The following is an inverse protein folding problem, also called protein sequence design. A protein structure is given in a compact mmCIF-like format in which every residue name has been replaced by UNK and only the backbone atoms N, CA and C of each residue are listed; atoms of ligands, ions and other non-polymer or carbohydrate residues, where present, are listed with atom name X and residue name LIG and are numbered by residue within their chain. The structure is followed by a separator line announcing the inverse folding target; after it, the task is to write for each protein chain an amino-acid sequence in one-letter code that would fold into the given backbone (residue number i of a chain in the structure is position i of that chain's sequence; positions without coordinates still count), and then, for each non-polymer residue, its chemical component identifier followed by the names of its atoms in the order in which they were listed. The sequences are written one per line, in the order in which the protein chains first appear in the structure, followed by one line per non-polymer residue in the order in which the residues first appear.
data_IF_550658743867
#
_entry.id   IF_550658743867
#
_cell.length_a   1.000
_cell.length_b   1.000
_cell.length_c   1.000
_cell.angle_alpha   90.00
_cell.angle_beta   90.00
_cell.angle_gamma   90.00
#
_symmetry.space_group_name_H-M   'P 1'
#
loop_
_entity.id
_entity.type
_entity.pdbx_description
1 polymer ?
#
# COMPACT_ATOMS: atom_id res chain seq x y z
N UNK A 1 2.05 11.01 -58.05
CA UNK A 1 1.72 10.35 -57.38
C UNK A 1 2.89 9.68 -56.67
N UNK A 2 2.76 10.29 -54.99
CA UNK A 2 3.68 9.65 -53.90
C UNK A 2 3.05 8.59 -53.43
N UNK A 3 2.76 7.42 -54.14
CA UNK A 3 2.86 5.87 -53.45
C UNK A 3 4.26 5.35 -53.07
N UNK A 4 4.76 4.84 -51.88
CA UNK A 4 5.55 4.70 -51.26
C UNK A 4 5.91 5.07 -49.53
N UNK A 5 5.21 4.76 -48.34
CA UNK A 5 5.37 4.72 -47.69
C UNK A 5 6.42 3.67 -46.95
N UNK A 6 7.67 4.35 -47.38
CA UNK A 6 8.93 3.70 -46.77
C UNK A 6 9.79 4.81 -46.05
N UNK A 7 9.24 4.64 -44.50
CA UNK A 7 10.55 5.17 -43.59
C UNK A 7 11.82 6.14 -44.35
N UNK A 8 12.31 7.05 -43.92
CA UNK A 8 14.01 6.83 -44.33
C UNK A 8 14.60 6.67 -43.66
N UNK A 9 15.62 5.96 -44.25
CA UNK A 9 16.85 5.46 -42.78
C UNK A 9 17.09 6.57 -41.88
N UNK A 10 17.68 7.81 -42.13
CA UNK A 10 17.88 8.68 -40.79
C UNK A 10 16.68 8.73 -39.86
N UNK A 11 15.41 8.28 -40.18
CA UNK A 11 14.42 8.90 -39.27
C UNK A 11 14.21 7.09 -38.62
N UNK A 12 14.50 6.13 -39.27
CA UNK A 12 14.47 4.32 -38.52
C UNK A 12 15.92 4.66 -37.68
N UNK A 13 17.07 5.15 -38.58
CA UNK A 13 18.16 5.37 -37.47
C UNK A 13 17.96 5.30 -35.56
N UNK A 14 17.38 7.02 -36.49
CA UNK A 14 16.93 8.11 -35.12
C UNK A 14 16.03 6.69 -34.05
N UNK A 15 15.22 6.05 -34.62
CA UNK A 15 14.02 5.52 -33.88
C UNK A 15 14.58 4.54 -33.09
N UNK A 16 15.76 4.00 -33.81
CA UNK A 16 16.28 2.76 -33.29
C UNK A 16 16.97 3.13 -32.37
N UNK A 17 17.71 4.07 -31.94
CA UNK A 17 18.67 4.76 -31.10
C UNK A 17 18.19 4.78 -30.03
N UNK A 18 16.53 5.54 -30.38
CA UNK A 18 15.93 6.10 -29.19
C UNK A 18 15.43 5.25 -28.62
N UNK A 19 14.57 4.08 -29.19
CA UNK A 19 14.38 2.79 -28.46
C UNK A 19 14.88 1.80 -27.68
N UNK A 20 16.60 2.43 -28.67
CA UNK A 20 17.59 1.37 -27.28
C UNK A 20 18.02 1.68 -26.04
N UNK A 21 17.96 3.51 -26.00
CA UNK A 21 17.85 4.58 -25.16
C UNK A 21 16.83 4.13 -23.86
N UNK A 22 15.93 4.19 -24.26
CA UNK A 22 13.99 3.85 -23.59
C UNK A 22 13.98 2.67 -23.25
N UNK A 23 14.37 1.46 -23.86
CA UNK A 23 14.06 0.25 -23.39
C UNK A 23 15.00 -0.17 -22.30
N UNK A 24 16.56 0.78 -22.57
CA UNK A 24 17.26 0.37 -21.39
C UNK A 24 16.96 1.17 -19.92
N UNK A 25 16.86 2.20 -19.76
CA UNK A 25 16.13 3.12 -19.05
C UNK A 25 15.48 2.57 -18.25
N UNK A 26 13.94 1.27 -19.11
CA UNK A 26 12.85 1.00 -18.55
C UNK A 26 13.51 -0.36 -17.77
N UNK A 27 14.36 -1.02 -18.62
CA UNK A 27 14.61 -2.28 -17.71
C UNK A 27 15.56 -1.93 -16.57
N UNK A 28 16.36 -1.09 -17.03
CA UNK A 28 17.33 -0.50 -15.26
C UNK A 28 15.99 -0.30 -14.05
N UNK A 29 15.20 0.51 -14.18
CA UNK A 29 14.54 1.05 -13.73
C UNK A 29 13.30 -0.30 -13.02
N UNK A 30 12.89 -0.92 -14.00
CA UNK A 30 12.25 -2.21 -13.61
C UNK A 30 12.95 -2.97 -12.61
N UNK A 31 14.84 -3.34 -13.04
CA UNK A 31 15.44 -4.24 -12.61
C UNK A 31 15.96 -3.65 -10.58
N UNK A 32 16.12 -2.33 -10.52
CA UNK A 32 16.49 -1.66 -9.75
C UNK A 32 14.78 -1.54 -8.89
N UNK A 33 14.21 -1.16 -9.09
CA UNK A 33 12.66 -1.24 -8.21
C UNK A 33 12.19 -2.96 -7.63
N UNK A 34 12.50 -3.89 -8.50
CA UNK A 34 12.43 -5.58 -7.88
C UNK A 34 13.49 -5.66 -6.64
N UNK A 35 14.59 -5.21 -7.18
CA UNK A 35 16.13 -5.11 -5.93
C UNK A 35 15.70 -4.58 -5.01
N UNK A 36 15.23 -3.46 -5.22
CA UNK A 36 14.96 -2.63 -3.91
C UNK A 36 13.97 -3.29 -3.08
N UNK A 37 12.70 -3.63 -3.61
CA UNK A 37 12.12 -4.47 -2.48
C UNK A 37 11.96 -5.63 -2.48
N UNK A 38 12.87 -6.39 -2.93
CA UNK A 38 13.35 -7.56 -2.50
C UNK A 38 13.99 -7.50 -0.80
N UNK A 39 15.19 -6.55 -1.36
CA UNK A 39 16.09 -5.84 -0.16
C UNK A 39 15.36 -5.48 1.34
N UNK A 40 13.85 -5.03 0.46
CA UNK A 40 13.31 -4.43 1.67
C UNK A 40 12.71 -5.43 2.24
N UNK A 41 12.01 -6.41 1.92
CA UNK A 41 11.25 -7.70 2.36
C UNK A 41 12.07 -8.45 2.73
N UNK A 42 13.51 -8.74 2.47
CA UNK A 42 14.38 -9.38 3.12
C UNK A 42 14.84 -8.58 4.73
N UNK A 43 15.28 -7.45 4.37
CA UNK A 43 15.66 -6.72 6.09
C UNK A 43 13.91 -7.00 6.86
N UNK A 44 13.14 -6.86 6.15
CA UNK A 44 12.10 -6.54 6.96
C UNK A 44 11.58 -8.15 7.76
N UNK A 45 11.75 -9.21 6.68
CA UNK A 45 12.13 -11.21 7.65
C UNK A 45 13.11 -10.75 8.86
N UNK A 46 14.52 -10.28 8.28
CA UNK A 46 15.30 -10.55 9.25
C UNK A 46 15.28 -9.57 10.44
N UNK A 47 14.46 -8.51 10.05
CA UNK A 47 13.71 -7.56 11.31
C UNK A 47 12.62 -8.06 12.23
N UNK A 48 11.80 -8.81 11.96
CA UNK A 48 10.95 -9.97 12.21
C UNK A 48 11.46 -10.99 13.35
N UNK A 49 12.98 -11.60 12.95
CA UNK A 49 12.91 -12.67 13.46
C UNK A 49 13.64 -11.68 14.56
N UNK A 50 14.51 -10.24 14.55
CA UNK A 50 15.26 -10.00 15.62
C UNK A 50 15.01 -9.23 16.46
N UNK A 51 13.82 -8.24 15.76
CA UNK A 51 13.14 -7.54 16.54
C UNK A 51 12.02 -7.85 18.11
N UNK A 52 12.77 -7.02 18.89
CA UNK A 52 11.12 -7.10 20.21
C UNK A 52 9.39 -7.20 19.64
N UNK A 53 8.97 -7.97 20.42
CA UNK A 53 7.43 -7.83 20.02
C UNK A 53 6.85 -6.14 20.33
N UNK A 54 5.96 -5.72 19.79
CA UNK A 54 5.95 -4.94 20.54
C UNK A 54 5.21 -4.75 21.48
N UNK A 55 5.46 -3.68 22.95
CA UNK A 55 4.99 -3.79 24.09
C UNK A 55 3.18 -3.66 24.01
N UNK A 56 2.85 -2.17 23.08
CA UNK A 56 1.62 -1.59 23.09
C UNK A 56 0.33 -2.87 22.25
N UNK A 57 0.86 -3.37 21.78
CA UNK A 57 0.02 -4.43 20.85
C UNK A 57 0.61 -5.93 20.88
N UNK A 58 1.31 -6.38 22.10
CA UNK A 58 1.69 -8.01 22.42
C UNK A 58 2.16 -8.31 21.38
N UNK A 59 2.99 -7.82 20.35
CA UNK A 59 3.17 -8.83 18.76
C UNK A 59 2.10 -8.97 17.80
N UNK A 60 0.55 -8.76 18.04
CA UNK A 60 -0.22 -8.68 17.26
C UNK A 60 -0.34 -7.48 16.27
N UNK A 61 -0.12 -6.28 16.23
CA UNK A 61 0.03 -5.39 15.24
C UNK A 61 -1.17 -4.76 15.25
N UNK A 62 -2.38 -4.66 15.56
CA UNK A 62 -3.63 -4.72 15.60
C UNK A 62 -3.96 -4.79 17.10
N UNK A 63 -5.16 -3.80 17.57
CA UNK A 63 -5.94 -3.97 18.65
C UNK A 63 -7.17 -3.85 18.36
N UNK A 64 -7.94 -4.30 19.42
CA UNK A 64 -9.65 -3.82 19.01
C UNK A 64 -9.79 -2.22 18.97
N UNK A 65 -10.44 -2.22 17.69
CA UNK A 65 -10.99 -0.64 17.51
C UNK A 65 -11.68 0.23 18.76
N UNK A 66 -10.82 1.68 19.51
CA UNK A 66 -10.93 1.86 20.75
C UNK A 66 -12.38 2.87 20.65
N UNK A 67 -12.99 3.49 19.65
CA UNK A 67 -13.99 3.98 19.10
C UNK A 67 -15.68 2.84 19.22
N UNK A 68 -15.33 1.77 18.31
CA UNK A 68 -16.55 1.16 18.72
C UNK A 68 -16.48 -0.16 19.44
N UNK A 69 -15.71 -0.13 20.18
CA UNK A 69 -15.08 -1.09 21.35
C UNK A 69 -15.07 -3.04 20.89
N UNK A 70 -15.52 -3.06 19.10
CA UNK A 70 -15.50 -3.96 18.55
C UNK A 70 -16.49 -4.41 18.29
N UNK A 71 -18.12 -3.54 18.46
CA UNK A 71 -19.41 -3.36 17.92
C UNK A 71 -19.37 -2.88 16.83
N UNK A 72 -18.03 -2.57 15.24
CA UNK A 72 -18.45 -2.83 14.04
C UNK A 72 -19.31 -1.00 13.67
N UNK A 73 -19.71 -0.65 14.44
CA UNK A 73 -21.24 0.33 14.11
C UNK A 73 -20.80 1.49 15.61
N UNK A 74 -20.94 2.30 15.36
CA UNK A 74 -21.45 3.24 16.52
C UNK A 74 -22.64 3.79 16.08
N UNK A 75 -23.00 4.45 17.63
CA UNK A 75 -24.27 5.71 17.30
C UNK A 75 -24.08 6.58 17.34
N UNK A 76 -24.14 7.53 16.41
CA UNK A 76 -23.33 8.49 15.98
C UNK A 76 -23.84 10.14 16.65
N UNK A 77 -25.32 9.98 16.92
CA UNK A 77 -25.56 11.26 17.29
C UNK A 77 -26.07 10.79 18.85
N UNK A 78 -26.19 11.34 19.95
CA UNK A 78 -26.66 10.74 21.35
C UNK A 78 -28.20 11.17 21.49
N UNK A 79 -28.96 11.91 20.71
CA UNK A 79 -30.04 12.13 20.81
C UNK A 79 -30.99 11.39 20.17
N UNK A 80 -31.86 10.39 20.63
CA UNK A 80 -32.71 9.42 20.45
C UNK A 80 -33.91 10.23 19.36
N UNK A 81 -33.80 9.47 18.05
CA UNK A 81 -34.61 9.75 17.38
C UNK A 81 -35.71 8.69 17.44
N UNK A 82 -36.70 8.77 17.21
CA UNK A 82 -38.07 7.59 16.73
C UNK A 82 -38.03 7.36 15.40
N UNK A 83 -37.67 7.97 14.39
CA UNK A 83 -37.69 7.80 12.89
C UNK A 83 -36.28 7.20 12.58
N UNK A 84 -35.26 7.66 13.01
CA UNK A 84 -34.21 6.89 12.21
C UNK A 84 -33.26 6.51 12.97
N UNK A 85 -32.51 5.10 12.49
CA UNK A 85 -31.66 4.33 13.51
C UNK A 85 -30.56 5.50 12.99
N UNK A 86 -29.99 5.40 14.65
CA UNK A 86 -28.40 6.29 14.71
C UNK A 86 -27.41 5.26 14.71
N UNK A 87 -27.54 4.38 14.37
CA UNK A 87 -26.31 3.25 14.14
C UNK A 87 -25.47 3.51 12.79
N UNK A 88 -24.34 4.14 12.77
CA UNK A 88 -23.49 3.68 11.69
C UNK A 88 -22.20 2.76 12.13
N UNK A 89 -22.10 2.93 10.86
CA UNK A 89 -20.86 2.11 10.41
C UNK A 89 -19.42 2.92 11.16
N UNK A 90 -18.83 2.42 12.03
CA UNK A 90 -17.54 2.69 12.29
C UNK A 90 -16.70 3.38 11.54
N UNK A 91 -16.50 4.59 11.41
CA UNK A 91 -15.18 5.42 10.30
C UNK A 91 -14.16 4.99 10.48
N UNK A 92 -13.67 4.80 12.05
CA UNK A 92 -12.60 4.11 12.21
C UNK A 92 -12.15 2.62 11.82
N UNK A 93 -12.67 2.14 11.93
CA UNK A 93 -12.38 0.48 11.78
C UNK A 93 -13.42 0.20 10.26
N UNK A 94 -13.73 1.33 9.59
CA UNK A 94 -14.55 0.83 8.89
C UNK A 94 -15.35 -0.82 8.35
N UNK A 95 -16.16 -1.12 9.84
CA UNK A 95 -16.77 -2.46 10.45
C UNK A 95 -15.68 -3.33 10.66
N UNK A 96 -14.20 -3.35 10.26
CA UNK A 96 -13.63 -4.23 10.59
C UNK A 96 -13.35 -4.98 12.22
N UNK A 97 -13.71 -3.79 12.87
CA UNK A 97 -13.21 -4.36 14.57
C UNK A 97 -12.07 -4.06 15.43
N UNK A 98 -11.41 -3.91 14.52
CA UNK A 98 -9.73 -3.62 15.13
C UNK A 98 -9.32 -2.45 14.01
N UNK A 99 -8.56 -1.98 14.78
CA UNK A 99 -7.23 -0.75 14.52
C UNK A 99 -5.91 -1.36 14.26
N UNK A 100 -5.00 -0.24 13.50
CA UNK A 100 -3.54 -0.85 13.24
C UNK A 100 -3.25 -0.40 14.64
N UNK A 101 -2.02 -0.84 14.75
CA UNK A 101 -1.40 -0.19 15.60
C UNK A 101 -0.68 0.72 15.10
N UNK A 102 -0.37 1.85 15.90
CA UNK A 102 0.36 3.14 15.12
C UNK A 102 1.58 2.99 15.92
N UNK A 103 1.90 2.43 17.02
CA UNK A 103 2.98 2.35 17.53
C UNK A 103 4.02 1.30 16.81
N UNK A 104 3.65 0.22 16.09
CA UNK A 104 4.64 -0.42 15.21
C UNK A 104 3.93 -0.21 13.99
N UNK A 105 2.81 0.20 13.24
CA UNK A 105 2.36 0.44 12.35
C UNK A 105 2.28 -0.90 11.27
N UNK A 106 1.11 -1.66 12.68
CA UNK A 106 0.66 -3.04 12.09
C UNK A 106 1.73 -4.38 11.83
N UNK A 107 3.19 -3.61 12.06
CA UNK A 107 4.02 -5.14 11.63
C UNK A 107 3.71 -6.33 12.92
N UNK A 108 3.81 -5.80 14.22
CA UNK A 108 4.15 -6.48 15.47
C UNK A 108 4.99 -6.20 16.29
N UNK A 109 6.27 -5.68 15.71
CA UNK A 109 7.56 -5.32 16.24
C UNK A 109 7.96 -3.97 16.22
N UNK A 110 8.90 -3.87 16.65
CA UNK A 110 9.47 -2.61 17.20
C UNK A 110 10.84 -2.34 16.50
#
# INVERSE_FOLDING_TARGET
MTDGSGIPQPVRRLASAAAFLVGGIVTLSLASSITIRSLQSFAEAKRKKSALPCKVCQGKGFYPCKLCKGNSTIEWSPLYDPIVISKCLCPTCEGNRVQRCLNCLGKGYA
#
